data_IF_404204961301
#
_entry.id   IF_404204961301
#
_cell.length_a   1.000
_cell.length_b   1.000
_cell.length_c   1.000
_cell.angle_alpha   90.00
_cell.angle_beta   90.00
_cell.angle_gamma   90.00
#
_symmetry.space_group_name_H-M   'P 1'
#
loop_
_entity.id
_entity.type
_entity.pdbx_description
1 polymer ?
#
# COMPACT_ATOMS: atom_id res chain seq x y z
N UNK A 1 8.10 21.11 28.11
CA UNK A 1 8.64 19.63 27.83
C UNK A 1 8.53 19.42 26.54
N UNK A 2 9.70 19.96 25.82
CA UNK A 2 9.04 20.10 23.90
C UNK A 2 9.55 18.40 23.57
N UNK A 3 8.07 18.05 23.28
CA UNK A 3 7.82 16.68 22.91
C UNK A 3 9.23 16.50 21.54
N UNK A 4 10.06 15.90 21.84
CA UNK A 4 10.92 15.27 20.68
C UNK A 4 10.34 14.13 20.21
N UNK A 5 9.49 14.64 18.86
CA UNK A 5 8.89 13.64 17.96
C UNK A 5 10.13 13.06 17.37
N UNK A 6 10.94 11.98 17.90
CA UNK A 6 11.98 11.42 17.22
C UNK A 6 11.19 10.41 16.13
N UNK A 7 11.86 10.66 15.04
CA UNK A 7 10.79 9.99 13.78
C UNK A 7 11.64 8.27 13.64
N UNK A 8 11.00 7.55 15.03
CA UNK A 8 11.09 6.49 15.19
C UNK A 8 11.07 5.52 13.83
N UNK A 9 11.38 5.35 12.19
CA UNK A 9 11.84 4.05 12.15
C UNK A 9 13.39 3.73 12.54
N UNK A 10 13.79 2.72 12.46
CA UNK A 10 14.98 1.97 12.70
C UNK A 10 15.92 2.77 12.17
N UNK A 11 17.43 3.26 12.62
CA UNK A 11 18.02 3.57 12.11
C UNK A 11 19.32 3.12 11.54
N UNK A 12 19.10 2.09 11.80
CA UNK A 12 19.98 0.61 10.68
C UNK A 12 19.41 0.71 9.53
N UNK A 13 17.69 1.10 8.82
CA UNK A 13 17.50 1.29 7.52
C UNK A 13 17.81 2.73 7.25
N UNK A 14 18.46 3.57 7.44
CA UNK A 14 18.46 5.13 6.88
C UNK A 14 19.74 4.89 5.65
N UNK A 15 20.37 4.08 5.45
CA UNK A 15 21.74 3.81 4.50
C UNK A 15 21.27 2.05 3.94
N UNK A 16 20.53 1.58 4.04
CA UNK A 16 20.85 0.69 2.66
C UNK A 16 19.84 0.30 1.69
N UNK A 17 19.52 1.37 0.93
CA UNK A 17 18.85 1.48 -0.01
C UNK A 17 19.26 2.03 -1.44
N UNK A 18 20.37 2.15 -1.59
CA UNK A 18 21.27 3.27 -2.93
C UNK A 18 21.73 2.12 -3.77
N UNK A 19 21.79 1.01 -3.84
CA UNK A 19 22.17 -0.13 -5.11
C UNK A 19 21.09 -1.25 -4.66
N UNK A 20 19.67 -1.00 -5.34
CA UNK A 20 19.20 -1.94 -5.81
C UNK A 20 19.14 -2.79 -6.72
N UNK A 21 19.51 -4.05 -6.43
CA UNK A 21 19.48 -5.01 -7.31
C UNK A 21 18.64 -5.93 -7.65
N UNK A 22 17.73 -6.47 -8.15
CA UNK A 22 16.84 -7.36 -8.18
C UNK A 22 17.49 -8.82 -7.95
N UNK A 23 17.02 -9.59 -6.72
CA UNK A 23 16.46 -10.77 -6.26
C UNK A 23 15.57 -11.65 -7.67
N UNK A 24 16.57 -12.65 -7.87
CA UNK A 24 15.25 -14.07 -8.38
C UNK A 24 14.63 -14.77 -7.08
N UNK A 25 13.38 -15.09 -7.28
CA UNK A 25 13.03 -15.82 -6.71
C UNK A 25 12.36 -16.75 -7.02
N UNK A 26 13.19 -17.92 -7.04
CA UNK A 26 12.02 -19.66 -8.08
C UNK A 26 11.60 -19.76 -7.09
N UNK A 27 10.81 -20.39 -8.08
CA UNK A 27 9.36 -21.46 -7.57
C UNK A 27 10.03 -22.54 -6.60
N UNK A 28 10.53 -23.15 -6.65
CA UNK A 28 11.59 -24.10 -5.65
C UNK A 28 11.95 -23.52 -4.45
N UNK A 29 12.51 -22.39 -4.64
CA UNK A 29 12.76 -21.21 -3.42
C UNK A 29 12.02 -20.97 -2.62
N UNK A 30 10.88 -20.13 -3.13
CA UNK A 30 9.67 -19.69 -2.77
C UNK A 30 9.51 -20.91 -1.88
N UNK A 31 9.14 -22.21 -2.81
CA UNK A 31 7.79 -23.30 -2.06
C UNK A 31 8.96 -23.60 -0.59
N UNK A 32 9.81 -23.40 -0.50
CA UNK A 32 10.95 -24.32 0.18
C UNK A 32 10.94 -22.97 1.40
N UNK A 33 11.02 -21.63 1.14
CA UNK A 33 11.14 -20.91 2.52
C UNK A 33 9.62 -20.57 2.87
N UNK A 34 8.01 -21.35 1.87
CA UNK A 34 7.10 -21.26 2.52
C UNK A 34 7.06 -22.18 3.60
N UNK A 35 7.73 -23.43 3.23
CA UNK A 35 7.48 -24.35 3.83
C UNK A 35 8.02 -24.08 5.01
N UNK A 36 8.85 -23.76 5.41
CA UNK A 36 9.80 -22.99 6.73
C UNK A 36 8.97 -21.99 7.27
N UNK A 37 8.31 -21.14 6.60
CA UNK A 37 8.01 -20.05 7.61
C UNK A 37 5.97 -20.78 8.08
N UNK A 38 5.22 -21.85 7.36
CA UNK A 38 4.81 -22.35 7.97
C UNK A 38 5.29 -23.23 9.08
N UNK A 39 6.05 -23.83 8.87
CA UNK A 39 6.95 -24.38 10.28
C UNK A 39 7.02 -23.90 11.32
N UNK A 40 7.33 -22.57 11.19
CA UNK A 40 7.81 -21.82 12.49
C UNK A 40 6.47 -21.04 12.89
N UNK A 41 5.84 -20.73 11.80
CA UNK A 41 4.62 -20.25 12.47
C UNK A 41 3.38 -21.19 13.35
N UNK A 42 4.22 -22.79 12.84
CA UNK A 42 2.85 -23.34 13.63
C UNK A 42 3.78 -23.81 14.91
N UNK A 43 4.97 -23.57 15.22
CA UNK A 43 5.96 -24.26 16.46
C UNK A 43 5.91 -23.05 17.40
N UNK A 44 5.85 -21.50 16.75
CA UNK A 44 5.91 -20.49 17.58
C UNK A 44 4.43 -19.60 18.16
N UNK A 45 3.15 -20.17 17.43
CA UNK A 45 2.26 -19.36 17.43
C UNK A 45 1.48 -20.31 17.64
N UNK A 46 0.91 -19.94 18.88
CA UNK A 46 -0.53 -20.92 19.68
C UNK A 46 -1.30 -20.96 18.89
N UNK A 47 -2.03 -19.51 18.40
CA UNK A 47 -3.06 -19.50 17.97
C UNK A 47 -3.18 -20.20 15.93
N UNK A 48 -2.14 -19.87 15.45
CA UNK A 48 -2.14 -20.66 14.38
C UNK A 48 -1.93 -21.80 14.32
N UNK A 49 -1.19 -22.45 15.28
CA UNK A 49 -1.55 -23.94 15.54
C UNK A 49 -2.93 -24.54 16.07
N UNK A 50 -3.35 -23.93 17.12
CA UNK A 50 -4.56 -24.69 18.04
C UNK A 50 -5.76 -24.34 17.31
N UNK A 51 -5.91 -22.81 16.50
CA UNK A 51 -7.23 -22.59 15.73
C UNK A 51 -7.23 -23.09 14.50
N UNK A 52 -5.62 -22.38 13.34
CA UNK A 52 -6.11 -22.18 12.13
C UNK A 52 -5.33 -23.56 11.61
N UNK A 53 -4.61 -24.25 11.76
CA UNK A 53 -4.37 -25.65 11.42
C UNK A 53 -5.35 -26.67 11.79
N UNK A 54 -6.14 -26.49 12.61
CA UNK A 54 -7.01 -27.25 12.95
C UNK A 54 -8.72 -27.13 12.14
N UNK A 55 -8.93 -25.34 11.86
CA UNK A 55 -9.99 -25.53 10.96
C UNK A 55 -9.49 -26.16 9.33
N UNK A 56 -8.36 -25.43 8.85
CA UNK A 56 -7.87 -26.54 7.76
C UNK A 56 -7.86 -27.74 7.78
N UNK A 57 -8.30 -29.13 8.87
CA UNK A 57 -7.04 -30.07 9.18
C UNK A 57 -5.89 -30.37 8.38
N UNK A 58 -5.01 -28.97 8.46
CA UNK A 58 -3.57 -29.07 7.58
C UNK A 58 -2.46 -29.50 8.12
N UNK A 59 -1.90 -30.49 7.79
CA UNK A 59 -0.29 -31.14 8.34
C UNK A 59 0.34 -30.49 7.34
N UNK A 60 1.76 -30.22 8.29
CA UNK A 60 2.87 -29.81 7.06
C UNK A 60 3.35 -31.11 6.87
N UNK A 61 3.67 -30.75 5.51
CA UNK A 61 4.25 -32.17 4.30
C UNK A 61 5.74 -31.86 4.57
N UNK A 62 6.34 -33.18 4.18
CA UNK A 62 8.10 -32.87 4.04
C UNK A 62 8.58 -31.60 2.80
N UNK A 63 7.33 -31.61 1.82
CA UNK A 63 7.60 -30.22 -0.03
C UNK A 63 6.26 -30.33 -0.42
N UNK A 64 6.97 -28.97 -0.25
CA UNK A 64 5.63 -28.43 -1.68
C UNK A 64 5.99 -27.81 -2.64
N UNK A 65 5.06 -28.06 -3.34
CA UNK A 65 5.44 -27.23 -4.97
C UNK A 65 4.51 -26.01 -4.97
N UNK A 66 4.38 -25.42 -5.81
CA UNK A 66 3.45 -23.78 -6.35
C UNK A 66 2.06 -25.01 -6.21
N UNK A 67 1.81 -25.87 -7.41
CA UNK A 67 0.04 -26.11 -6.96
C UNK A 67 0.25 -26.72 -6.10
N UNK A 68 0.32 -26.81 -4.51
CA UNK A 68 -0.06 -26.83 -3.53
C UNK A 68 -0.39 -26.06 -2.44
N UNK A 69 -0.12 -24.84 -3.15
CA UNK A 69 -0.07 -23.34 -2.52
C UNK A 69 -1.52 -22.94 -1.89
N UNK A 70 -2.59 -23.73 -3.03
CA UNK A 70 -4.01 -23.20 -1.99
C UNK A 70 -4.34 -24.15 -1.01
N UNK A 71 -3.94 -25.10 -0.87
CA UNK A 71 -3.95 -26.14 0.64
C UNK A 71 -3.51 -25.21 1.48
N UNK A 72 -2.32 -24.08 1.25
CA UNK A 72 -1.94 -23.63 2.66
C UNK A 72 -3.12 -22.91 4.00
N UNK A 73 -3.07 -23.26 5.10
CA UNK A 73 -3.81 -22.64 6.14
C UNK A 73 -3.96 -20.75 6.21
N UNK A 74 -4.82 -20.41 5.24
CA UNK A 74 -4.76 -18.70 5.24
C UNK A 74 -5.34 -18.03 6.52
N UNK A 75 -5.02 -16.51 6.55
CA UNK A 75 -5.51 -16.08 7.52
C UNK A 75 -6.19 -14.68 7.47
N UNK A 76 -7.37 -14.64 7.43
CA UNK A 76 -8.21 -13.13 7.04
C UNK A 76 -8.17 -12.33 7.45
N UNK A 77 -7.75 -10.97 6.74
CA UNK A 77 -7.66 -9.76 7.34
C UNK A 77 -7.86 -9.37 8.30
N UNK A 78 -9.17 -9.93 8.49
CA UNK A 78 -10.15 -9.50 9.67
C UNK A 78 -9.47 -9.57 11.23
N UNK A 79 -8.76 -10.94 10.82
CA UNK A 79 -7.86 -11.13 12.33
C UNK A 79 -7.15 -10.33 13.15
N UNK A 80 -6.69 -9.37 11.60
CA UNK A 80 -5.46 -8.08 12.32
C UNK A 80 -6.26 -7.36 12.80
N UNK A 81 -7.59 -6.90 12.85
CA UNK A 81 -8.48 -5.67 13.54
C UNK A 81 -7.69 -5.31 14.83
N UNK A 82 -7.91 -4.41 15.35
CA UNK A 82 -7.30 -4.20 16.23
C UNK A 82 -8.60 -3.87 17.34
N UNK A 83 -9.69 -4.18 17.06
CA UNK A 83 -10.71 -4.68 18.14
C UNK A 83 -10.81 -5.97 17.90
N UNK A 84 -10.32 -6.88 17.54
CA UNK A 84 -10.33 -8.55 17.61
C UNK A 84 -9.37 -8.75 18.82
N UNK A 85 -8.23 -7.89 19.19
CA UNK A 85 -7.25 -8.19 20.11
C UNK A 85 -6.36 -9.49 19.72
N UNK A 86 -6.19 -9.88 18.60
CA UNK A 86 -5.29 -11.00 18.40
C UNK A 86 -4.18 -10.83 17.81
N UNK A 87 -3.79 -9.31 17.57
CA UNK A 87 -2.62 -8.92 16.59
C UNK A 87 -1.25 -9.06 17.56
N UNK A 88 -1.16 -9.49 18.88
CA UNK A 88 -0.12 -10.04 19.50
C UNK A 88 0.10 -11.44 19.97
N UNK A 89 -1.50 -11.73 19.50
CA UNK A 89 -1.53 -13.90 19.30
C UNK A 89 -1.06 -13.92 18.01
N UNK A 90 -1.00 -13.33 17.06
CA UNK A 90 -0.16 -13.87 15.80
C UNK A 90 1.45 -13.29 16.01
N UNK A 91 1.90 -12.81 16.64
CA UNK A 91 3.14 -12.84 16.90
C UNK A 91 4.08 -14.45 17.11
N UNK A 92 5.15 -14.47 16.46
CA UNK A 92 6.01 -15.43 15.83
C UNK A 92 7.39 -15.24 16.67
N UNK A 93 7.91 -14.19 17.18
CA UNK A 93 8.95 -14.01 17.85
C UNK A 93 8.25 -12.90 18.99
N UNK A 94 9.40 -13.16 20.16
CA UNK A 94 9.24 -12.42 21.47
C UNK A 94 9.08 -11.30 21.49
N UNK A 95 8.26 -10.26 22.16
CA UNK A 95 7.73 -9.01 21.58
C UNK A 95 8.82 -8.06 21.77
N UNK A 96 9.99 -8.33 22.66
CA UNK A 96 11.59 -7.65 22.28
C UNK A 96 12.09 -7.65 20.79
N UNK A 97 11.98 -8.50 20.15
CA UNK A 97 12.70 -8.50 18.86
C UNK A 97 11.71 -7.86 17.83
N UNK A 98 10.25 -6.74 18.28
CA UNK A 98 9.63 -6.17 17.63
C UNK A 98 9.38 -5.02 17.29
N UNK A 99 10.57 -4.43 16.07
CA UNK A 99 11.30 -3.62 15.64
C UNK A 99 9.77 -2.38 15.90
N UNK A 100 8.61 -2.53 14.84
CA UNK A 100 7.26 -1.93 15.24
C UNK A 100 6.46 -2.54 14.45
N UNK A 101 5.02 -1.39 14.90
CA UNK A 101 3.92 -2.11 14.47
C UNK A 101 3.49 -1.39 13.36
N UNK A 102 3.19 -2.07 12.04
CA UNK A 102 2.25 -1.53 10.81
C UNK A 102 1.22 -1.44 11.47
N UNK A 103 0.27 -0.01 10.65
CA UNK A 103 -1.06 0.15 11.46
C UNK A 103 -1.45 0.35 9.89
N UNK A 104 -3.04 0.22 9.91
CA UNK A 104 -3.63 0.50 8.37
C UNK A 104 -4.12 1.98 9.07
N UNK A 105 -4.51 2.79 7.61
CA UNK A 105 -5.34 3.94 8.23
C UNK A 105 -6.63 4.19 8.34
N UNK A 106 -7.34 2.78 8.12
CA UNK A 106 -8.74 2.50 8.72
C UNK A 106 -9.95 3.48 8.38
N UNK A 107 -11.04 3.52 7.32
CA UNK A 107 -12.04 4.52 7.50
C UNK A 107 -12.94 3.90 8.50
N UNK A 108 -12.97 2.85 9.51
CA UNK A 108 -14.13 2.39 10.00
C UNK A 108 -13.78 2.91 11.64
N UNK A 109 -12.30 3.31 12.13
CA UNK A 109 -11.91 3.25 13.58
C UNK A 109 -11.04 2.35 14.00
N UNK A 110 -11.11 0.87 13.12
CA UNK A 110 -10.48 -0.33 13.64
C UNK A 110 -9.35 -0.47 12.55
N UNK A 111 -8.28 -0.03 12.60
CA UNK A 111 -7.10 -0.46 12.25
C UNK A 111 -6.61 -1.97 12.28
N UNK A 112 -5.91 -2.19 11.16
CA UNK A 112 -5.48 -3.32 11.32
C UNK A 112 -3.96 -3.53 11.65
N UNK A 113 -3.43 -3.64 13.13
CA UNK A 113 -1.98 -3.51 13.59
C UNK A 113 -1.56 -4.94 13.16
N UNK A 114 -0.22 -4.84 12.96
CA UNK A 114 1.11 -6.20 12.46
C UNK A 114 2.28 -6.16 12.52
N UNK A 115 2.72 -7.29 13.78
CA UNK A 115 4.12 -6.59 14.53
C UNK A 115 4.54 -7.14 13.04
N UNK A 116 6.56 -6.58 12.98
CA UNK A 116 7.44 -5.91 12.16
C UNK A 116 8.48 -6.49 12.64
N UNK A 117 9.89 -7.07 12.16
CA UNK A 117 10.77 -7.46 12.53
C UNK A 117 11.40 -6.16 11.77
N UNK A 118 12.69 -6.35 12.02
CA UNK A 118 13.94 -5.24 11.19
C UNK A 118 13.92 -5.97 9.94
N UNK A 119 14.15 -7.27 9.44
CA UNK A 119 14.27 -7.90 8.40
C UNK A 119 12.58 -7.87 7.83
N UNK A 120 12.17 -7.85 8.10
CA UNK A 120 10.19 -7.63 7.66
C UNK A 120 10.12 -6.04 7.14
N UNK A 121 10.63 -5.33 7.61
CA UNK A 121 10.79 -4.06 7.27
C UNK A 121 11.84 -3.28 6.18
N UNK A 122 13.00 -4.53 6.09
CA UNK A 122 13.48 -4.71 5.02
C UNK A 122 13.11 -5.17 3.82
N UNK A 123 12.34 -6.06 4.15
CA UNK A 123 11.69 -6.76 3.00
C UNK A 123 10.45 -5.86 2.43
N UNK A 124 10.07 -5.13 3.58
CA UNK A 124 8.85 -4.13 2.93
C UNK A 124 9.42 -2.80 2.16
N UNK A 125 10.97 -2.62 2.54
CA UNK A 125 11.07 -1.41 1.38
C UNK A 125 11.99 -2.38 0.40
N UNK A 126 12.33 -3.40 0.14
CA UNK A 126 13.07 -3.88 -0.80
C UNK A 126 11.92 -4.18 -2.13
N UNK A 127 10.52 -4.74 -1.59
CA UNK A 127 8.98 -4.76 -2.22
C UNK A 127 8.92 -3.56 -2.90
N UNK A 128 9.07 -2.28 -2.12
CA UNK A 128 8.63 -0.87 -2.54
C UNK A 128 9.64 -0.44 -3.59
N UNK A 129 10.88 -0.74 -3.66
CA UNK A 129 12.02 0.07 -4.38
C UNK A 129 11.73 -0.56 -5.88
N UNK A 130 11.30 -1.99 -5.71
CA UNK A 130 11.25 -3.07 -6.66
C UNK A 130 10.04 -3.03 -7.43
N UNK A 131 8.89 -2.30 -7.35
CA UNK A 131 7.56 -1.63 -7.46
C UNK A 131 8.12 -0.69 -8.40
N UNK A 132 8.67 0.23 -7.54
CA UNK A 132 8.77 1.77 -7.78
C UNK A 132 10.14 1.53 -9.46
N UNK A 133 11.00 0.96 -8.85
CA UNK A 133 11.64 0.34 -10.38
C UNK A 133 11.35 -0.08 -11.45
N UNK A 134 9.93 -1.15 -11.04
CA UNK A 134 9.52 -1.55 -12.33
C UNK A 134 8.28 -1.14 -12.87
N UNK A 135 7.39 -0.34 -12.35
CA UNK A 135 6.19 0.68 -12.98
C UNK A 135 6.87 2.18 -13.01
N UNK A 136 8.00 2.89 -11.99
CA UNK A 136 7.54 4.37 -11.92
C UNK A 136 9.09 4.81 -12.80
N UNK A 137 9.81 3.78 -13.65
CA UNK A 137 11.15 4.66 -13.78
C UNK A 137 11.80 5.45 -12.87
N UNK A 138 12.00 4.07 -11.75
CA UNK A 138 12.62 5.27 -10.67
C UNK A 138 14.21 5.52 -11.12
N UNK A 139 14.81 5.13 -11.64
CA UNK A 139 16.12 5.21 -12.05
C UNK A 139 16.07 6.30 -12.51
N UNK A 140 15.05 6.78 -13.24
CA UNK A 140 15.11 8.15 -13.96
C UNK A 140 14.58 8.82 -13.08
N UNK A 141 14.75 9.06 -11.80
CA UNK A 141 14.04 9.81 -10.84
C UNK A 141 15.63 10.60 -9.71
N UNK A 142 16.71 10.25 -10.55
CA UNK A 142 17.94 9.92 -9.85
C UNK A 142 18.90 9.95 -11.03
N UNK A 143 19.75 10.94 -11.71
CA UNK A 143 20.05 11.01 -12.76
C UNK A 143 21.88 11.79 -12.42
N UNK A 144 22.93 11.39 -12.12
CA UNK A 144 23.89 12.27 -11.21
C UNK A 144 23.67 12.59 -10.10
N UNK A 145 23.59 14.18 -10.71
CA UNK A 145 23.19 15.04 -9.22
C UNK A 145 21.85 15.32 -9.43
N UNK A 146 20.99 15.23 -10.19
CA UNK A 146 19.60 15.16 -11.15
C UNK A 146 18.53 14.51 -10.09
N UNK A 147 17.52 14.89 -9.71
CA UNK A 147 16.46 14.74 -8.43
C UNK A 147 15.31 14.88 -8.87
N UNK A 148 14.31 13.92 -8.87
CA UNK A 148 13.06 14.18 -8.79
C UNK A 148 12.33 14.79 -8.07
N UNK A 149 11.43 15.96 -8.45
CA UNK A 149 10.43 16.48 -7.58
C UNK A 149 8.93 15.64 -7.29
N UNK A 150 8.44 14.94 -5.91
CA UNK A 150 6.79 14.20 -5.89
C UNK A 150 6.88 15.36 -5.16
N UNK A 151 5.37 15.54 -5.85
CA UNK A 151 3.70 16.37 -4.91
C UNK A 151 3.19 14.67 -4.64
N UNK A 152 3.53 14.78 -3.22
CA UNK A 152 2.56 13.70 -2.85
C UNK A 152 1.42 14.09 -1.47
N UNK A 153 0.07 13.82 -2.40
CA UNK A 153 -0.70 13.71 -2.10
C UNK A 153 -0.99 13.19 -1.17
N UNK A 154 -0.50 13.44 -0.12
CA UNK A 154 -0.63 12.71 2.00
C UNK A 154 -0.24 14.03 3.04
N UNK A 155 -0.67 13.50 3.87
CA UNK A 155 0.53 14.69 5.05
C UNK A 155 1.65 14.14 5.26
N UNK A 156 2.57 15.06 6.21
CA UNK A 156 3.64 15.29 5.94
C UNK A 156 3.81 13.73 7.39
N UNK A 157 4.86 13.44 7.63
CA UNK A 157 4.98 11.80 8.32
C UNK A 157 4.66 12.92 9.92
N UNK A 158 5.34 13.90 10.22
CA UNK A 158 4.71 14.15 12.13
C UNK A 158 3.38 13.91 12.19
N UNK A 159 2.33 14.49 10.79
CA UNK A 159 1.06 14.77 11.15
C UNK A 159 0.51 13.04 11.20
N UNK A 160 1.70 12.14 10.45
CA UNK A 160 1.08 10.69 9.92
C UNK A 160 1.35 10.01 10.95
N UNK A 161 2.40 10.18 11.76
CA UNK A 161 2.65 9.52 13.16
C UNK A 161 1.28 10.36 14.29
N UNK A 162 1.26 11.18 14.01
CA UNK A 162 -0.05 12.05 15.52
C UNK A 162 -1.36 10.99 14.55
N UNK A 163 -2.05 10.83 13.59
CA UNK A 163 -2.63 10.04 13.43
C UNK A 163 -2.61 8.34 13.73
N UNK A 164 -1.55 8.41 13.87
CA UNK A 164 -0.89 6.89 13.66
C UNK A 164 -1.70 6.31 15.38
N UNK A 165 -1.45 7.28 15.98
CA UNK A 165 -1.38 7.71 17.67
C UNK A 165 -2.83 7.69 17.98
N UNK A 166 -3.13 8.33 17.56
CA UNK A 166 -5.04 8.29 17.64
C UNK A 166 -5.51 7.10 17.10
N UNK A 167 -5.45 6.82 16.01
CA UNK A 167 -6.27 5.01 15.57
C UNK A 167 -6.08 4.07 16.38
N UNK A 168 -4.63 3.89 16.91
CA UNK A 168 -4.00 2.94 17.99
C UNK A 168 -4.21 2.95 19.19
N UNK A 169 -4.80 4.35 19.51
CA UNK A 169 -5.22 4.66 21.24
C UNK A 169 -5.84 3.48 21.63
N UNK A 170 -4.89 3.06 22.80
CA UNK A 170 -5.20 2.13 23.85
C UNK A 170 -4.49 0.69 23.18
N UNK A 171 -3.43 0.46 22.31
CA UNK A 171 -3.21 -0.20 22.13
C UNK A 171 -1.45 -0.39 22.91
N UNK A 172 -1.31 -0.97 23.50
CA UNK A 172 -0.17 -1.07 24.40
C UNK A 172 1.30 -0.95 24.00
N UNK A 173 1.56 -0.90 22.90
CA UNK A 173 2.30 -0.31 21.94
C UNK A 173 2.56 0.80 21.09
N UNK A 174 1.07 1.42 21.38
CA UNK A 174 1.08 2.65 20.58
C UNK A 174 2.57 3.67 20.43
N UNK A 175 3.35 3.68 21.14
CA UNK A 175 4.75 4.12 20.56
C UNK A 175 5.40 3.89 19.57
N UNK A 176 4.97 2.22 19.20
CA UNK A 176 6.20 2.13 18.63
C UNK A 176 5.53 1.67 17.13
N UNK A 177 4.46 2.08 17.31
CA UNK A 177 2.95 1.91 15.68
C UNK A 177 2.37 2.68 14.85
N UNK A 178 3.06 2.48 13.30
CA UNK A 178 3.50 3.20 12.64
C UNK A 178 2.56 3.19 10.98
N UNK A 179 1.60 4.04 10.71
CA UNK A 179 1.21 3.47 9.39
C UNK A 179 2.11 2.56 8.44
N UNK A 180 1.25 1.93 7.50
CA UNK A 180 1.84 1.13 6.91
C UNK A 180 2.43 1.79 5.74
N UNK A 181 1.61 3.12 5.25
CA UNK A 181 2.37 3.93 3.86
C UNK A 181 3.60 4.53 4.47
N UNK A 182 3.33 4.92 5.74
CA UNK A 182 4.71 5.91 6.37
C UNK A 182 6.21 4.67 6.42
N UNK A 183 5.92 3.50 6.81
CA UNK A 183 6.72 2.33 6.27
C UNK A 183 7.26 2.34 4.50
N UNK A 184 6.11 2.36 3.66
CA UNK A 184 7.03 2.24 2.51
C UNK A 184 7.16 3.26 1.50
N UNK A 185 7.06 4.78 2.37
CA UNK A 185 7.50 5.48 1.60
C UNK A 185 9.13 5.86 1.75
N UNK A 186 9.73 5.44 2.59
CA UNK A 186 11.12 5.80 2.73
C UNK A 186 12.00 5.67 1.61
N UNK A 187 11.57 5.46 0.52
CA UNK A 187 12.70 4.72 -0.63
C UNK A 187 12.64 6.49 -1.23
N UNK A 188 11.11 7.25 -1.09
CA UNK A 188 10.41 7.92 -2.28
C UNK A 188 11.78 9.05 -1.90
N UNK A 189 12.14 9.49 -0.26
CA UNK A 189 12.41 10.44 0.00
C UNK A 189 14.19 9.92 -0.14
N UNK A 190 14.46 9.00 -0.21
CA UNK A 190 15.78 9.68 -0.93
C UNK A 190 16.35 9.53 -2.19
N UNK A 191 15.41 8.91 -2.97
CA UNK A 191 15.61 9.10 -4.57
C UNK A 191 15.16 10.43 -5.11
N UNK A 192 14.24 11.19 -4.44
CA UNK A 192 13.19 12.56 -4.14
C UNK A 192 13.06 13.37 -3.49
N UNK A 193 13.25 14.34 -4.06
CA UNK A 193 12.56 15.38 -3.16
C UNK A 193 10.63 15.78 -2.80
N UNK A 194 10.82 15.32 -1.81
CA UNK A 194 8.92 15.40 -1.63
C UNK A 194 8.30 16.41 -0.84
N UNK A 195 7.42 17.21 -1.84
CA UNK A 195 6.81 17.78 -1.29
C UNK A 195 4.99 17.57 -0.51
N UNK A 196 4.85 17.12 0.54
CA UNK A 196 3.53 17.07 1.14
C UNK A 196 2.70 18.05 0.84
N UNK A 197 1.20 17.67 0.20
CA UNK A 197 0.30 18.37 0.10
C UNK A 197 -0.44 19.07 0.46
N UNK A 198 -0.74 17.88 1.43
CA UNK A 198 -2.09 18.20 2.74
C UNK A 198 -1.55 18.75 3.96
N UNK A 199 -1.36 20.00 3.96
CA UNK A 199 -1.25 20.84 5.61
C UNK A 199 -2.49 21.46 6.24
N UNK A 200 -2.02 21.78 7.36
CA UNK A 200 -2.39 21.88 8.64
C UNK A 200 -2.93 23.47 8.42
N UNK A 201 -4.36 24.23 8.64
CA UNK A 201 -4.41 25.28 8.89
C UNK A 201 -4.49 25.30 10.29
N UNK A 202 -3.24 25.95 11.00
CA UNK A 202 -3.23 26.13 12.48
C UNK A 202 -4.22 27.19 12.78
N UNK A 203 -4.41 28.11 12.21
CA UNK A 203 -5.10 29.13 13.13
C UNK A 203 -6.96 29.01 12.60
N UNK A 204 -6.97 28.01 11.50
CA UNK A 204 -8.48 27.76 11.47
C UNK A 204 -8.81 26.80 12.40
N UNK A 205 -7.77 25.60 12.11
CA UNK A 205 -8.27 24.61 13.37
C UNK A 205 -8.19 24.92 15.08
N UNK A 206 -7.55 26.09 15.32
CA UNK A 206 -7.44 26.18 16.86
C UNK A 206 -9.14 27.25 16.59
N UNK A 207 -9.45 27.92 15.87
CA UNK A 207 -10.93 28.89 15.63
C UNK A 207 -11.74 27.88 15.89
N UNK A 208 -12.04 26.58 15.42
CA UNK A 208 -13.01 25.60 15.33
C UNK A 208 -12.99 24.69 16.25
N UNK A 209 -11.94 24.07 16.74
CA UNK A 209 -11.77 23.96 18.32
C UNK A 209 -12.64 24.73 19.11
N UNK A 210 -11.95 26.05 19.44
CA UNK A 210 -12.57 27.73 20.44
C UNK A 210 -14.39 27.13 19.77
N UNK A 211 -14.77 27.23 18.96
CA UNK A 211 -15.87 27.63 18.07
C UNK A 211 -17.27 26.10 18.15
N UNK A 212 -16.37 25.15 18.23
CA UNK A 212 -17.13 23.78 17.93
C UNK A 212 -17.33 22.91 18.94
N UNK A 213 -15.87 22.87 19.68
CA UNK A 213 -15.32 22.19 20.90
C UNK A 213 -14.77 20.30 20.36
N UNK A 214 -15.07 20.62 18.76
CA UNK A 214 -14.56 19.36 17.98
C UNK A 214 -13.14 19.69 17.18
N UNK A 215 -12.15 18.71 16.77
CA UNK A 215 -11.25 19.00 16.16
C UNK A 215 -12.10 18.27 14.66
N UNK A 216 -12.60 19.01 14.22
CA UNK A 216 -12.35 18.95 12.54
C UNK A 216 -11.93 19.51 11.88
N UNK A 217 -11.01 18.83 11.57
CA UNK A 217 -9.70 19.52 10.83
C UNK A 217 -9.78 20.47 9.91
N UNK A 218 -9.11 21.63 9.71
CA UNK A 218 -8.87 22.09 8.53
C UNK A 218 -7.71 21.89 7.69
N UNK A 219 -7.94 20.72 6.99
CA UNK A 219 -7.16 20.58 6.23
C UNK A 219 -7.22 21.47 4.81
N UNK A 220 -5.79 21.51 3.87
CA UNK A 220 -6.31 22.06 2.25
C UNK A 220 -4.81 21.12 1.86
N UNK A 221 -4.96 21.38 0.55
CA UNK A 221 -4.52 20.55 -0.48
C UNK A 221 -3.75 21.93 -1.03
N UNK A 222 -2.02 22.30 -0.67
CA UNK A 222 -1.63 23.16 -0.87
C UNK A 222 -1.29 23.22 -2.70
N UNK A 223 -2.52 23.28 -3.76
CA UNK A 223 -2.24 22.83 -5.40
C UNK A 223 -1.39 24.49 -5.79
N UNK A 224 -1.83 25.60 -5.15
CA UNK A 224 -1.32 26.77 -5.64
C UNK A 224 0.59 26.94 -5.19
N UNK A 225 1.11 26.04 -4.55
CA UNK A 225 2.64 26.01 -4.28
C UNK A 225 3.15 25.08 -5.19
N UNK A 226 2.17 23.81 -5.68
CA UNK A 226 2.95 23.04 -6.52
C UNK A 226 2.43 23.86 -7.44
N UNK A 227 1.91 24.18 -8.46
CA UNK A 227 1.41 25.06 -9.43
C UNK A 227 2.57 26.22 -9.90
N UNK A 228 2.95 26.83 -8.79
CA UNK A 228 3.91 27.74 -9.08
C UNK A 228 5.50 27.43 -8.86
N UNK A 229 5.98 25.63 -8.20
CA UNK A 229 6.86 24.71 -8.21
C UNK A 229 6.98 24.47 -9.89
N UNK A 230 5.62 23.94 -10.12
CA UNK A 230 5.83 23.11 -11.62
C UNK A 230 6.42 24.34 -12.92
N UNK A 231 5.67 25.39 -12.53
CA UNK A 231 6.01 26.61 -13.34
C UNK A 231 7.48 27.13 -13.90
N UNK A 232 7.91 27.38 -12.15
CA UNK A 232 9.28 27.45 -11.98
C UNK A 232 10.03 26.39 -12.48
N UNK A 233 10.04 25.12 -12.61
CA UNK A 233 10.87 23.74 -13.11
C UNK A 233 10.42 23.83 -14.56
N UNK A 234 9.29 24.35 -15.20
CA UNK A 234 9.27 24.44 -16.55
C UNK A 234 10.14 24.96 -16.75
N UNK A 235 10.14 26.50 -16.80
CA UNK A 235 10.99 27.96 -16.85
C UNK A 235 12.70 27.06 -16.80
N UNK A 236 12.98 27.04 -15.71
CA UNK A 236 14.52 27.14 -15.21
C UNK A 236 15.19 25.82 -15.74
N UNK A 237 14.53 24.51 -15.32
CA UNK A 237 15.15 22.84 -15.13
C UNK A 237 15.21 22.33 -13.42
N UNK A 238 15.07 23.71 -12.47
CA UNK A 238 15.34 23.90 -11.11
C UNK A 238 14.08 24.25 -10.62
N UNK A 239 14.45 23.25 -9.06
CA UNK A 239 13.73 24.13 -7.96
C UNK A 239 14.60 24.18 -6.22
N UNK A 240 14.89 25.34 -6.04
CA UNK A 240 15.96 25.87 -5.32
C UNK A 240 17.18 25.60 -6.14
N UNK A 241 18.15 24.65 -5.03
CA UNK A 241 19.06 24.21 -5.33
C UNK A 241 19.20 23.10 -6.37
N UNK A 242 18.20 22.71 -6.31
CA UNK A 242 17.74 21.08 -7.42
C UNK A 242 17.76 21.13 -8.81
N UNK A 243 18.59 20.67 -9.39
CA UNK A 243 17.90 20.42 -10.88
C UNK A 243 17.25 19.03 -11.05
N UNK A 244 15.83 19.30 -11.99
CA UNK A 244 14.87 18.45 -11.68
C UNK A 244 14.94 17.29 -12.48
N UNK A 245 15.47 16.11 -12.28
CA UNK A 245 15.01 15.38 -13.59
C UNK A 245 13.87 14.71 -13.85
N UNK A 246 12.56 14.57 -13.53
CA UNK A 246 11.33 14.44 -13.48
C UNK A 246 10.27 14.63 -12.35
N UNK A 247 9.05 14.90 -12.67
CA UNK A 247 8.13 15.55 -11.59
C UNK A 247 7.13 14.07 -11.30
N UNK A 248 7.39 13.91 -10.19
CA UNK A 248 5.83 12.76 -9.75
C UNK A 248 4.66 13.21 -9.24
N UNK A 249 3.67 12.91 -9.55
CA UNK A 249 2.56 13.19 -8.65
C UNK A 249 2.37 11.82 -8.04
N UNK A 250 2.29 11.68 -6.65
CA UNK A 250 2.35 10.49 -6.01
C UNK A 250 1.13 10.38 -4.87
N UNK A 251 0.81 9.61 -4.20
CA UNK A 251 -0.49 9.27 -3.28
C UNK A 251 -1.91 8.91 -3.33
N UNK A 252 -2.52 10.00 -2.37
CA UNK A 252 -4.12 9.55 -2.82
C UNK A 252 -4.60 9.95 -4.17
N UNK A 253 -5.23 9.03 -4.75
CA UNK A 253 -6.13 9.40 -6.23
C UNK A 253 -7.69 10.36 -5.59
N UNK A 254 -7.98 9.71 -4.74
CA UNK A 254 -9.34 10.83 -3.73
C UNK A 254 -8.51 11.95 -3.58
N UNK A 255 -7.49 12.55 -3.52
CA UNK A 255 -6.95 14.14 -3.03
C UNK A 255 -6.64 14.40 -3.71
N UNK A 256 -6.04 13.83 -5.38
CA UNK A 256 -6.13 14.09 -6.59
C UNK A 256 -6.79 14.52 -7.55
N UNK A 257 -7.60 13.63 -7.53
CA UNK A 257 -8.94 14.11 -8.09
C UNK A 257 -10.00 15.13 -7.59
N UNK A 258 -10.29 15.08 -6.46
CA UNK A 258 -10.38 16.53 -5.58
C UNK A 258 -9.30 18.01 -5.86
N UNK A 259 -8.81 17.46 -6.92
CA UNK A 259 -7.87 18.68 -7.21
C UNK A 259 -8.10 19.29 -8.24
N UNK A 260 -8.29 18.35 -9.07
CA UNK A 260 -8.47 18.18 -10.53
C UNK A 260 -10.02 19.47 -10.32
N UNK A 261 -11.19 18.30 -9.66
CA UNK A 261 -12.14 19.12 -9.98
C UNK A 261 -12.60 20.28 -9.39
N UNK A 262 -12.20 20.76 -8.10
CA UNK A 262 -12.56 21.77 -6.98
C UNK A 262 -11.59 23.03 -7.92
N UNK A 263 -10.74 22.42 -8.53
CA UNK A 263 -9.71 23.89 -8.93
C UNK A 263 -9.31 23.66 -10.28
N UNK A 264 -8.91 22.57 -10.70
CA UNK A 264 -7.55 22.87 -12.42
C UNK A 264 -8.47 23.29 -12.87
N UNK A 265 -9.19 22.40 -13.16
CA UNK A 265 -10.72 21.98 -14.61
C UNK A 265 -11.35 23.73 -14.80
N UNK A 266 -11.69 24.03 -13.22
CA UNK A 266 -12.59 24.84 -13.20
C UNK A 266 -11.65 26.35 -13.72
N UNK A 267 -10.36 26.29 -13.19
CA UNK A 267 -9.28 27.48 -13.73
C UNK A 267 -8.52 27.25 -14.69
N UNK A 268 -8.86 26.27 -15.50
CA UNK A 268 -8.62 26.11 -17.05
C UNK A 268 -7.28 26.23 -16.97
N UNK A 269 -6.46 25.17 -15.96
CA UNK A 269 -5.02 24.99 -15.97
C UNK A 269 -4.53 24.21 -16.39
N UNK A 270 -3.42 24.46 -18.02
CA UNK A 270 -2.83 23.72 -18.75
C UNK A 270 -0.88 24.01 -18.18
N UNK A 271 -0.36 22.84 -18.11
CA UNK A 271 0.83 22.63 -17.88
C UNK A 271 1.47 21.62 -18.77
N UNK A 272 2.12 21.40 -20.14
CA UNK A 272 2.89 20.50 -20.67
C UNK A 272 3.87 19.92 -19.84
N UNK A 273 3.41 18.61 -19.24
CA UNK A 273 4.16 17.58 -18.36
C UNK A 273 4.50 16.35 -19.27
N UNK A 274 4.57 16.22 -20.86
CA UNK A 274 4.32 14.82 -21.38
C UNK A 274 6.05 14.88 -21.43
N UNK A 275 6.52 13.53 -21.43
CA UNK A 275 7.82 13.09 -21.53
C UNK A 275 8.53 13.36 -19.92
N UNK A 276 8.08 14.13 -18.55
CA UNK A 276 8.68 15.45 -18.06
C UNK A 276 8.04 14.56 -16.50
N UNK A 277 6.66 13.66 -16.59
CA UNK A 277 6.37 13.71 -15.35
C UNK A 277 5.55 12.07 -15.70
N UNK A 278 5.73 11.16 -14.50
CA UNK A 278 4.79 10.02 -14.26
C UNK A 278 3.71 10.47 -12.93
N UNK A 279 2.46 9.70 -12.77
CA UNK A 279 1.93 9.29 -11.68
C UNK A 279 1.77 8.14 -11.05
N UNK A 280 1.60 8.52 -10.06
CA UNK A 280 1.65 7.23 -8.97
C UNK A 280 0.66 7.56 -8.33
N UNK A 281 -0.60 6.40 -8.20
CA UNK A 281 -1.80 6.43 -7.40
C UNK A 281 -0.95 4.99 -6.22
N UNK A 282 -1.70 5.38 -4.89
CA UNK A 282 -1.61 4.57 -3.73
C UNK A 282 -2.25 5.05 -2.86
N UNK A 283 -2.40 3.93 -2.58
CA UNK A 283 -3.01 3.47 -0.29
C UNK A 283 -4.58 3.95 -0.97
N UNK A 284 -4.90 3.75 -1.88
CA UNK A 284 -6.35 3.32 -2.15
C UNK A 284 -7.07 4.73 -1.97
N UNK A 285 -8.54 4.94 -2.01
CA UNK A 285 -9.44 5.93 -2.02
C UNK A 285 -10.30 5.95 -3.54
N UNK A 286 -9.88 5.14 -4.25
CA UNK A 286 -10.89 4.97 -5.28
C UNK A 286 -12.39 5.01 -4.86
N UNK A 287 -12.60 4.42 -4.17
CA UNK A 287 -14.01 4.44 -3.36
C UNK A 287 -14.32 5.59 -2.93
N UNK A 288 -14.06 6.65 -2.89
CA UNK A 288 -14.53 7.82 -2.12
C UNK A 288 -14.28 7.85 -0.62
N UNK A 289 -12.96 6.75 -0.28
CA UNK A 289 -13.03 6.95 1.15
C UNK A 289 -11.47 6.63 1.96
N UNK A 290 -10.69 7.46 2.60
CA UNK A 290 -9.90 7.38 3.05
C UNK A 290 -9.74 8.16 3.93
N UNK A 291 -9.12 6.76 5.18
CA UNK A 291 -8.98 7.31 6.44
C UNK A 291 -10.35 7.94 7.43
N UNK A 292 -10.08 9.67 7.38
CA UNK A 292 -11.43 10.19 7.98
C UNK A 292 -11.86 11.31 6.17
N UNK A 293 -11.28 11.16 5.59
CA UNK A 293 -11.64 11.37 4.14
C UNK A 293 -12.49 11.13 3.34
N UNK A 294 -14.10 11.35 3.30
CA UNK A 294 -15.06 11.03 2.71
C UNK A 294 -15.53 11.90 1.40
N UNK A 295 -15.20 11.48 0.09
CA UNK A 295 -15.61 12.32 -1.09
C UNK A 295 -16.59 11.32 -1.66
N UNK A 296 -17.09 11.83 -2.65
CA UNK A 296 -17.51 10.89 -4.15
C UNK A 296 -16.04 9.61 -4.39
N UNK A 297 -16.60 8.54 -5.63
CA UNK A 297 -15.81 7.95 -5.74
C UNK A 297 -15.07 8.28 -7.18
N UNK A 298 -14.06 8.08 -7.13
CA UNK A 298 -13.30 8.21 -8.51
C UNK A 298 -13.36 7.36 -9.21
N UNK A 299 -14.11 7.86 -10.40
CA UNK A 299 -13.80 7.74 -11.99
C UNK A 299 -12.80 7.82 -12.40
N UNK A 300 -11.88 6.08 -12.83
CA UNK A 300 -10.35 6.18 -13.25
C UNK A 300 -10.21 6.79 -14.52
N UNK A 301 -11.26 6.41 -15.32
CA UNK A 301 -11.26 6.86 -17.01
C UNK A 301 -11.06 8.60 -16.97
N UNK A 302 -11.98 9.39 -16.21
CA UNK A 302 -12.02 10.68 -16.07
C UNK A 302 -10.93 11.43 -15.44
N UNK A 303 -10.25 10.48 -14.45
CA UNK A 303 -9.28 11.14 -13.69
C UNK A 303 -8.03 10.67 -14.48
N UNK A 304 -7.97 9.97 -15.49
CA UNK A 304 -6.69 9.54 -16.24
C UNK A 304 -6.93 10.51 -17.67
N UNK A 305 -7.97 10.96 -18.16
CA UNK A 305 -8.16 12.24 -19.12
C UNK A 305 -8.00 13.78 -18.11
N UNK A 306 -8.13 13.77 -16.82
CA UNK A 306 -8.18 15.01 -16.47
C UNK A 306 -6.61 15.22 -16.40
N UNK A 307 -5.40 14.18 -15.86
CA UNK A 307 -4.55 14.18 -16.03
C UNK A 307 -3.92 14.70 -17.71
N UNK A 308 -4.13 13.85 -18.70
CA UNK A 308 -4.10 14.61 -20.10
C UNK A 308 -4.70 16.10 -20.25
N UNK A 309 -5.54 16.33 -19.44
CA UNK A 309 -6.61 17.66 -20.49
C UNK A 309 -5.24 18.56 -19.55
N UNK A 310 -5.36 18.69 -18.16
CA UNK A 310 -4.38 19.77 -17.49
C UNK A 310 -2.97 19.42 -17.42
N UNK A 311 -2.44 18.49 -17.42
CA UNK A 311 -0.72 18.48 -17.43
C UNK A 311 -0.22 17.59 -18.75
N UNK A 312 -1.15 17.31 -19.74
CA UNK A 312 -0.67 16.51 -20.96
C UNK A 312 -0.01 15.47 -20.56
N UNK A 313 0.03 14.60 -19.48
CA UNK A 313 0.53 13.39 -19.63
C UNK A 313 -0.21 12.18 -19.56
N UNK A 314 0.26 11.15 -20.49
CA UNK A 314 -0.22 10.08 -21.23
C UNK A 314 -0.64 8.91 -20.44
N UNK A 315 -1.86 8.18 -20.59
CA UNK A 315 -2.15 6.86 -19.85
C UNK A 315 -0.99 6.44 -19.66
N UNK A 316 -0.11 6.36 -20.03
CA UNK A 316 0.96 5.21 -20.34
C UNK A 316 2.00 5.86 -19.22
N UNK A 317 1.70 6.56 -18.48
CA UNK A 317 2.50 7.42 -17.53
C UNK A 317 1.53 7.48 -16.24
N UNK A 318 0.67 7.18 -15.94
CA UNK A 318 -0.26 6.78 -15.33
C UNK A 318 -0.21 5.32 -14.64
N UNK A 319 0.31 5.00 -13.54
CA UNK A 319 0.35 3.94 -12.89
C UNK A 319 -0.65 3.83 -11.26
N UNK A 320 -0.62 2.91 -10.89
CA UNK A 320 -0.76 2.40 -9.56
C UNK A 320 -0.33 1.84 -8.81
N UNK A 321 -0.55 1.68 -7.66
CA UNK A 321 0.28 0.73 -5.94
C UNK A 321 -1.04 0.25 -5.37
N UNK A 322 -1.36 -1.41 -5.34
CA UNK A 322 -2.19 -1.86 -4.36
C UNK A 322 -1.47 -2.44 -3.60
N UNK A 323 -1.59 -2.10 -2.21
CA UNK A 323 -1.13 -2.65 -0.98
C UNK A 323 -1.78 -3.16 0.07
N UNK A 324 -1.47 -3.48 1.31
CA UNK A 324 -2.20 -3.76 2.34
C UNK A 324 -1.71 -4.03 3.79
N UNK A 325 -2.14 -3.72 4.34
CA UNK A 325 -1.12 -3.73 5.74
C UNK A 325 -0.55 -5.21 6.51
N UNK A 326 -1.40 -5.99 6.40
CA UNK A 326 -1.27 -7.36 6.73
C UNK A 326 0.01 -8.16 6.23
N UNK A 327 0.01 -7.91 4.77
CA UNK A 327 1.27 -8.63 4.10
C UNK A 327 2.06 -7.66 4.04
N UNK A 328 3.29 -7.66 3.54
CA UNK A 328 4.85 -6.78 3.09
C UNK A 328 4.66 -7.18 1.77
N UNK A 329 3.60 -7.16 0.46
CA UNK A 329 3.45 -7.18 -0.83
C UNK A 329 2.81 -5.95 -1.41
N UNK A 330 3.48 -5.22 -2.34
CA UNK A 330 3.13 -4.26 -3.16
C UNK A 330 2.99 -5.10 -4.12
N UNK A 331 1.71 -4.35 -5.34
CA UNK A 331 1.54 -4.71 -6.52
C UNK A 331 1.37 -3.55 -7.66
N UNK A 332 2.12 -3.81 -7.91
CA UNK A 332 2.38 -2.39 -9.23
C UNK A 332 1.61 -2.83 -10.62
N UNK A 333 0.58 -1.45 -10.60
CA UNK A 333 -0.32 -1.60 -12.18
C UNK A 333 0.03 -0.34 -13.11
N UNK A 334 -0.46 -0.68 -14.41
CA UNK A 334 -0.46 0.42 -15.88
C UNK A 334 -1.89 0.08 -15.92
N UNK A 335 -2.21 1.43 -16.56
CA UNK A 335 -3.41 1.61 -17.24
C UNK A 335 -3.69 0.70 -18.06
N UNK A 336 -4.75 0.49 -18.17
CA UNK A 336 -5.47 -0.61 -19.38
C UNK A 336 -6.75 0.41 -20.25
N UNK A 337 -6.49 0.38 -21.33
CA UNK A 337 -7.97 0.74 -22.47
C UNK A 337 -9.07 -0.05 -22.27
N UNK A 338 -8.81 -1.28 -22.59
CA UNK A 338 -9.31 -2.13 -22.64
C UNK A 338 -10.47 -2.20 -21.46
N UNK A 339 -9.98 -2.62 -20.10
CA UNK A 339 -10.52 -2.84 -18.47
C UNK A 339 -11.24 -1.39 -18.15
N UNK A 340 -10.65 -0.11 -18.83
CA UNK A 340 -10.91 1.19 -18.25
C UNK A 340 -10.47 1.26 -16.83
N UNK A 341 -8.94 0.35 -16.21
CA UNK A 341 -8.94 0.04 -14.97
C UNK A 341 -7.79 0.13 -15.09
N UNK A 342 -6.91 -0.19 -13.58
CA UNK A 342 -5.48 -0.50 -13.75
C UNK A 342 -5.46 -1.79 -13.62
N UNK A 343 -4.66 -2.41 -14.29
CA UNK A 343 -4.21 -4.02 -14.20
C UNK A 343 -3.05 -4.25 -13.00
N UNK A 344 -3.19 -4.92 -12.32
CA UNK A 344 -2.13 -4.69 -10.80
C UNK A 344 -1.58 -6.58 -11.08
N UNK A 345 0.04 -6.53 -10.74
CA UNK A 345 0.54 -7.56 -11.41
C UNK A 345 1.36 -7.96 -10.20
N UNK A 346 1.36 -9.47 -9.98
CA UNK A 346 2.13 -10.07 -8.75
C UNK A 346 3.65 -10.46 -9.33
N UNK A 347 4.67 -9.89 -8.23
CA UNK A 347 5.98 -9.69 -8.24
C UNK A 347 6.17 -11.40 -7.93
N UNK A 348 7.17 -11.77 -8.53
CA UNK A 348 8.12 -13.00 -7.88
C UNK A 348 7.99 -13.52 -6.76
N UNK A 349 8.28 -12.41 -5.66
CA UNK A 349 8.40 -12.43 -4.03
C UNK A 349 6.67 -13.27 -3.56
N UNK A 350 5.73 -12.83 -4.57
CA UNK A 350 4.79 -13.41 -3.94
C UNK A 350 3.97 -14.37 -4.72
N UNK A 351 3.13 -15.15 -4.35
CA UNK A 351 1.44 -15.60 -5.61
C UNK A 351 0.52 -15.39 -4.88
N UNK A 352 -0.33 -15.40 -5.88
CA UNK A 352 -1.82 -15.12 -5.45
C UNK A 352 -2.31 -16.13 -5.95
N UNK A 353 -4.38 -16.19 -4.85
CA UNK A 353 -4.94 -17.16 -5.36
C UNK A 353 -6.17 -16.42 -5.77
N UNK A 354 -6.94 -16.56 -5.88
CA UNK A 354 -8.35 -16.01 -6.45
C UNK A 354 -9.24 -16.99 -6.11
N UNK A 355 -10.02 -16.53 -4.86
CA UNK A 355 -10.82 -17.49 -4.51
C UNK A 355 -12.73 -17.67 -5.16
N UNK A 356 -13.07 -18.09 -5.03
CA UNK A 356 -14.47 -18.16 -5.53
C UNK A 356 -15.32 -17.49 -4.03
N UNK A 357 -16.33 -17.38 -4.29
CA UNK A 357 -16.71 -16.28 -3.29
C UNK A 357 -17.90 -17.54 -2.22
N UNK A 358 -18.26 -18.55 -2.85
CA UNK A 358 -19.62 -19.61 -2.50
C UNK A 358 -18.91 -20.78 -1.95
N UNK A 359 -17.70 -21.43 -2.77
CA UNK A 359 -16.41 -23.05 -2.37
C UNK A 359 -15.56 -22.58 -1.52
N UNK A 360 -14.74 -21.17 -2.29
CA UNK A 360 -13.68 -20.83 -1.55
C UNK A 360 -12.40 -21.69 -2.65
N UNK A 361 -12.74 -22.30 -3.75
CA UNK A 361 -12.09 -23.03 -4.58
C UNK A 361 -11.10 -22.11 -5.21
N UNK A 362 -10.40 -22.02 -5.79
CA UNK A 362 -9.14 -21.39 -6.98
C UNK A 362 -9.90 -20.86 -8.18
N UNK A 363 -10.11 -20.07 -8.91
CA UNK A 363 -11.24 -19.63 -9.85
C UNK A 363 -9.96 -19.38 -11.20
N UNK A 364 -10.54 -19.85 -12.25
CA UNK A 364 -9.53 -19.54 -13.79
C UNK A 364 -9.74 -18.24 -14.18
N UNK A 365 -8.39 -17.72 -15.43
CA UNK A 365 -8.30 -16.75 -15.63
C UNK A 365 -9.43 -16.37 -16.68
N UNK A 366 -9.74 -15.02 -15.78
CA UNK A 366 -11.03 -14.50 -16.76
C UNK A 366 -12.09 -14.30 -15.09
N UNK A 367 -12.25 -14.94 -14.24
CA UNK A 367 -13.29 -15.54 -13.24
C UNK A 367 -12.82 -14.16 -12.28
N UNK A 368 -13.37 -14.13 -11.38
CA UNK A 368 -13.72 -13.24 -9.86
C UNK A 368 -14.08 -13.90 -9.09
N UNK A 369 -13.36 -13.19 -7.51
CA UNK A 369 -13.47 -13.88 -6.36
C UNK A 369 -12.66 -13.12 -5.11
N UNK A 370 -12.44 -13.35 -3.96
CA UNK A 370 -11.66 -13.18 -2.70
C UNK A 370 -10.01 -13.19 -3.36
N UNK A 371 -9.44 -12.35 -3.04
CA UNK A 371 -7.96 -12.18 -3.46
C UNK A 371 -7.28 -12.61 -1.72
N UNK A 372 -6.75 -13.85 -2.46
CA UNK A 372 -5.51 -14.42 -1.00
C UNK A 372 -3.76 -14.22 -1.93
N UNK A 373 -3.45 -13.40 -0.92
CA UNK A 373 -1.92 -13.21 -1.42
C UNK A 373 -1.02 -14.41 -0.32
N UNK A 374 -0.01 -14.73 -0.91
CA UNK A 374 0.94 -15.79 -0.36
C UNK A 374 2.32 -15.40 -0.44
N UNK A 375 3.12 -15.31 0.84
CA UNK A 375 4.33 -14.49 0.29
C UNK A 375 5.33 -15.29 1.80
N UNK A 376 6.61 -16.12 1.55
CA UNK A 376 7.51 -16.56 2.32
C UNK A 376 8.18 -15.37 2.98
N UNK A 377 8.44 -14.43 2.69
CA UNK A 377 9.32 -13.10 3.15
C UNK A 377 8.73 -11.86 3.33
N UNK A 378 9.74 -11.46 4.28
CA UNK A 378 8.85 -10.41 5.40
C UNK A 378 7.77 -10.68 5.82
N UNK A 379 7.78 -11.96 6.47
CA UNK A 379 6.88 -12.21 7.51
C UNK A 379 7.03 -12.98 8.75
N UNK A 380 8.51 -12.46 9.36
CA UNK A 380 8.78 -13.50 10.38
C UNK A 380 8.56 -12.44 11.77
N UNK A 381 7.95 -11.69 11.60
CA UNK A 381 7.15 -10.83 13.15
C UNK A 381 5.84 -11.55 13.29
N UNK A 382 4.99 -12.15 12.54
CA UNK A 382 4.03 -12.18 12.66
C UNK A 382 3.40 -13.32 11.48
N UNK A 383 2.15 -13.87 11.66
CA UNK A 383 1.55 -15.27 10.73
C UNK A 383 0.88 -14.29 10.29
N UNK A 384 1.27 -14.24 8.59
CA UNK A 384 1.11 -13.82 7.46
C UNK A 384 1.41 -14.18 6.27
N UNK A 385 2.05 -15.20 5.96
CA UNK A 385 2.44 -15.78 4.61
C UNK A 385 1.21 -16.37 4.06
N UNK A 386 0.13 -16.31 4.02
CA UNK A 386 -0.71 -16.51 3.69
C UNK A 386 -2.09 -15.79 3.96
N UNK A 387 -2.67 -14.73 3.47
CA UNK A 387 -3.69 -13.77 3.89
C UNK A 387 -4.79 -13.58 2.67
N UNK A 388 -6.30 -13.99 3.85
CA UNK A 388 -7.25 -13.80 2.32
C UNK A 388 -7.76 -12.16 2.95
N UNK A 389 -8.04 -11.46 1.95
CA UNK A 389 -8.30 -10.02 1.80
C UNK A 389 -9.61 -9.87 1.40
N UNK A 390 -10.20 -8.70 2.12
CA UNK A 390 -11.58 -8.10 1.53
C UNK A 390 -11.98 -7.63 0.41
N UNK A 391 -10.73 -7.46 -0.78
CA UNK A 391 -11.07 -7.39 -2.13
C UNK A 391 -11.27 -8.30 -2.69
N UNK A 392 -12.15 -8.14 -3.54
CA UNK A 392 -12.72 -8.81 -4.60
C UNK A 392 -12.33 -8.43 -6.20
N UNK A 393 -11.78 -9.37 -6.70
CA UNK A 393 -10.84 -8.85 -8.18
C UNK A 393 -11.15 -10.09 -9.06
N UNK A 394 -10.73 -9.55 -10.35
CA UNK A 394 -10.85 -10.45 -11.50
C UNK A 394 -9.52 -10.89 -11.59
N UNK A 395 -9.24 -11.82 -11.64
CA UNK A 395 -7.94 -12.58 -12.16
C UNK A 395 -7.80 -12.56 -13.83
N UNK A 396 -6.72 -11.65 -14.45
CA UNK A 396 -6.84 -11.26 -16.02
C UNK A 396 -6.09 -12.67 -16.36
N UNK A 397 -4.72 -12.72 -15.58
CA UNK A 397 -4.06 -13.98 -15.91
C UNK A 397 -3.58 -14.26 -14.95
N UNK A 398 -2.92 -16.07 -14.87
CA UNK A 398 -2.15 -16.44 -13.67
C UNK A 398 -0.62 -16.70 -13.81
N UNK A 399 -0.04 -15.65 -15.28
CA UNK A 399 1.00 -16.29 -15.50
C UNK A 399 2.02 -15.36 -16.11
N UNK A 400 1.81 -14.58 -16.98
CA UNK A 400 1.68 -13.18 -17.73
C UNK A 400 0.51 -12.31 -18.16
N UNK A 401 1.25 -11.14 -18.02
CA UNK A 401 -0.30 -10.07 -18.23
C UNK A 401 -0.13 -9.75 -20.44
N UNK A 402 -1.22 -10.19 -20.46
CA UNK A 402 -1.33 -9.89 -21.74
C UNK A 402 -1.12 -8.52 -22.35
N UNK A 403 -1.49 -7.46 -21.77
CA UNK A 403 -0.88 -6.51 -22.40
C UNK A 403 0.78 -5.73 -22.00
N UNK A 404 1.27 -5.84 -21.25
CA UNK A 404 2.54 -5.16 -21.03
C UNK A 404 3.78 -6.99 -20.90
N UNK A 405 3.23 -8.12 -21.09
CA UNK A 405 3.86 -8.86 -21.01
C UNK A 405 4.93 -9.56 -19.62
N UNK A 406 4.83 -8.96 -18.07
CA UNK A 406 5.36 -8.80 -16.94
C UNK A 406 4.51 -10.24 -16.52
N UNK A 407 5.96 -10.94 -16.40
CA UNK A 407 6.01 -12.59 -15.83
C UNK A 407 5.25 -12.84 -14.35
N UNK A 408 4.29 -13.28 -13.96
CA UNK A 408 3.29 -13.36 -12.71
C UNK A 408 1.97 -13.23 -12.89
N UNK A 409 1.12 -13.19 -11.87
CA UNK A 409 -0.65 -12.98 -12.07
C UNK A 409 -0.73 -11.82 -12.45
N UNK A 410 -2.04 -11.89 -12.70
CA UNK A 410 -2.31 -10.33 -13.14
C UNK A 410 -3.88 -10.26 -12.69
N UNK A 411 -4.33 -9.00 -12.14
CA UNK A 411 -5.76 -8.69 -11.55
C UNK A 411 -5.94 -7.17 -11.72
N UNK A 412 -7.25 -6.98 -11.51
CA UNK A 412 -8.20 -5.75 -11.02
C UNK A 412 -8.88 -5.66 -10.20
N UNK A 413 -9.00 -5.05 -9.43
CA UNK A 413 -10.11 -4.82 -8.24
C UNK A 413 -11.30 -4.31 -8.91
N UNK A 414 -12.13 -5.54 -8.36
CA UNK A 414 -13.58 -5.31 -9.15
C UNK A 414 -14.71 -4.60 -7.52
N UNK A 415 -14.16 -4.74 -6.27
CA UNK A 415 -14.50 -4.44 -5.21
C UNK A 415 -14.44 -4.50 -3.76
N UNK A 416 -14.90 -4.20 -3.01
CA UNK A 416 -14.54 -5.26 -1.86
C UNK A 416 -15.98 -5.82 -1.54
N UNK A 417 -15.71 -7.06 -0.38
CA UNK A 417 -17.15 -7.73 -0.11
C UNK A 417 -17.72 -7.03 0.84
N UNK A 418 -17.33 -6.25 1.89
CA UNK A 418 -18.57 -5.47 2.54
C UNK A 418 -18.98 -4.23 1.85
N UNK A 419 -18.68 -4.00 0.79
CA UNK A 419 -19.38 -3.14 -0.08
C UNK A 419 -20.50 -3.60 -0.86
N UNK A 420 -19.97 -4.71 -1.21
CA UNK A 420 -21.01 -5.43 -2.89
C UNK A 420 -21.86 -6.46 -1.80
N UNK A 421 -21.20 -7.10 -0.95
CA UNK A 421 -22.28 -8.12 0.20
C UNK A 421 -22.96 -7.75 1.37
N UNK A 422 -22.39 -6.56 2.42
CA UNK A 422 -22.93 -6.26 3.49
C UNK A 422 -21.89 -7.39 4.58
N UNK A 423 -20.97 -8.38 3.83
CA UNK A 423 -20.50 -8.72 4.30
C UNK A 423 -18.69 -9.32 4.68
N UNK A 424 -18.06 -9.55 5.77
CA UNK A 424 -16.75 -9.28 5.77
C UNK A 424 -16.07 -10.79 5.31
N UNK A 425 -14.52 -11.08 5.24
CA UNK A 425 -14.03 -12.23 4.55
C UNK A 425 -14.04 -13.29 5.87
N UNK A 426 -14.07 -12.59 7.14
CA UNK A 426 -14.54 -13.58 8.17
C UNK A 426 -15.98 -13.93 8.26
N UNK A 427 -17.24 -13.36 7.63
CA UNK A 427 -18.24 -13.79 7.50
C UNK A 427 -18.85 -14.97 6.52
N UNK A 428 -18.13 -14.96 5.49
CA UNK A 428 -17.89 -15.99 5.01
C UNK A 428 -17.09 -17.39 5.49
N UNK A 429 -17.24 -17.54 6.71
CA UNK A 429 -16.36 -18.41 7.45
C UNK A 429 -17.10 -18.84 8.56
N UNK A 430 -17.48 -20.21 8.76
CA UNK A 430 -17.69 -20.57 9.76
C UNK A 430 -17.27 -20.50 11.30
N UNK A 431 -17.19 -19.59 11.78
CA UNK A 431 -16.89 -19.11 13.39
C UNK A 431 -17.45 -20.32 14.34
N UNK A 432 -16.42 -21.26 14.71
CA UNK A 432 -16.35 -22.26 15.63
C UNK A 432 -15.74 -21.61 16.71
N UNK A 433 -16.74 -21.27 17.98
CA UNK A 433 -16.18 -20.14 19.26
C UNK A 433 -15.13 -21.26 19.96
#
# INVERSE_FOLDING_TARGET
MFLKFHEFLPEELNTKYFDFKPRDYPDEEFCKEMLKQISLSYNNCEYYKEKIFKKFDFTIPNEISINDLASIPYIPTETYKKSRNRSLSLAKVPLQNIALFSCSSSTTGDPSIVPRTLEDFDQIQYNSIKVFTEFFDFEKLKIGSKRGIVFNFSPDRLFMSLMTKRSAKGFEYVDKTRYFTACMNKPWEFYAHEEYLVKMKILKTLWAIISTFSVKGGFILDVSKMLKMIKKILNTGHWNNIEVSKILFGGSPLLMNNMFEKRLLNEKVFYDLDGKSIVGCGGGGWDGVKGEAKMGEVDKSRFIESYEKVFNIKPKDIRDIYAFTEGPTLFGGHWSEKYQDFLLHCPDTTRIIVRDLEDMEPVNDGEEGLLEVLTPYGVNGSVNQAVLVDDIVELVSGKKCPECGYKGATFRIIGRLKNAQGKSCSSLIDWVY
#
